data_IF_450990747318
#
_entry.id   IF_450990747318
#
_cell.length_a   1.000
_cell.length_b   1.000
_cell.length_c   1.000
_cell.angle_alpha   90.00
_cell.angle_beta   90.00
_cell.angle_gamma   90.00
#
_symmetry.space_group_name_H-M   'P 1'
#
loop_
_entity.id
_entity.type
_entity.pdbx_description
1 polymer ?
#
# COMPACT_ATOMS: atom_id res chain seq x y z
N UNK A 1 -12.22 54.49 -6.48
CA UNK A 1 -11.16 53.44 -6.45
C UNK A 1 -11.53 51.83 -6.80
N UNK A 2 -10.94 51.13 -7.61
CA UNK A 2 -11.89 50.03 -8.05
C UNK A 2 -10.12 49.26 -8.23
N UNK A 3 -9.89 48.14 -7.44
CA UNK A 3 -9.63 47.45 -7.13
C UNK A 3 -8.83 46.25 -8.55
N UNK A 4 -8.12 46.04 -8.89
CA UNK A 4 -8.28 45.08 -10.15
C UNK A 4 -8.29 43.52 -9.45
N UNK A 5 -9.34 43.06 -9.76
CA UNK A 5 -9.78 41.55 -9.16
C UNK A 5 -8.64 40.46 -9.93
N UNK A 6 -7.65 40.49 -9.15
CA UNK A 6 -6.89 38.69 -9.07
C UNK A 6 -7.60 37.63 -9.04
N UNK A 7 -8.23 37.67 -10.70
CA UNK A 7 -8.10 36.15 -11.17
C UNK A 7 -6.34 35.76 -11.18
N UNK A 8 -6.17 34.86 -10.24
CA UNK A 8 -4.71 34.14 -10.78
C UNK A 8 -5.20 33.62 -11.81
N UNK A 9 -3.86 34.30 -12.62
CA UNK A 9 -4.24 33.34 -13.81
C UNK A 9 -3.61 31.97 -14.07
N UNK A 10 -4.82 31.17 -13.80
CA UNK A 10 -4.58 29.52 -14.44
C UNK A 10 -3.52 29.48 -14.91
N UNK A 11 -2.59 28.73 -14.07
CA UNK A 11 -1.62 28.69 -14.89
C UNK A 11 -1.76 28.04 -16.54
N UNK A 12 -1.38 28.87 -17.57
CA UNK A 12 -1.99 28.05 -19.11
C UNK A 12 -0.79 27.11 -19.05
N UNK A 13 -1.31 26.10 -19.90
CA UNK A 13 -0.36 25.09 -19.72
C UNK A 13 0.90 25.63 -21.10
N UNK A 14 1.92 26.00 -20.73
CA UNK A 14 2.61 26.71 -21.26
C UNK A 14 3.54 25.34 -22.22
N UNK A 15 3.18 25.66 -23.52
CA UNK A 15 4.14 24.15 -24.13
C UNK A 15 5.65 24.90 -24.55
N UNK A 16 6.57 24.05 -23.89
CA UNK A 16 7.84 24.76 -23.52
C UNK A 16 8.81 24.47 -24.78
N UNK A 17 8.17 24.53 -25.82
CA UNK A 17 8.77 23.76 -27.18
C UNK A 17 8.01 24.84 -27.92
N UNK A 18 6.94 25.30 -27.73
CA UNK A 18 6.44 26.44 -28.83
C UNK A 18 6.61 28.31 -28.41
N UNK A 19 6.68 28.45 -27.03
CA UNK A 19 6.97 29.28 -26.48
C UNK A 19 8.35 29.81 -26.28
N UNK A 20 8.73 31.28 -27.54
CA UNK A 20 10.43 31.71 -27.46
C UNK A 20 10.83 32.51 -26.33
N UNK A 21 9.61 32.92 -25.20
CA UNK A 21 10.18 33.81 -24.09
C UNK A 21 10.85 33.02 -22.52
N UNK A 22 11.15 31.26 -22.84
CA UNK A 22 11.62 30.83 -21.79
C UNK A 22 13.20 30.75 -21.62
N UNK A 23 13.97 31.17 -20.99
CA UNK A 23 15.60 31.19 -20.92
C UNK A 23 15.79 29.75 -20.79
N UNK A 24 16.67 29.35 -21.26
CA UNK A 24 17.45 27.80 -21.29
C UNK A 24 17.34 27.22 -19.56
N UNK A 25 17.54 28.35 -18.54
CA UNK A 25 17.65 27.61 -17.60
C UNK A 25 16.28 27.18 -16.56
N UNK A 26 15.53 28.27 -16.87
CA UNK A 26 13.91 27.44 -16.70
C UNK A 26 13.80 26.59 -17.56
N UNK A 27 13.65 26.09 -18.92
CA UNK A 27 13.34 25.05 -19.68
C UNK A 27 14.38 23.66 -18.85
N UNK A 28 15.38 23.82 -18.54
CA UNK A 28 15.72 22.99 -17.26
C UNK A 28 15.25 22.35 -16.60
N UNK A 29 15.13 23.36 -15.55
CA UNK A 29 14.43 23.60 -14.78
C UNK A 29 12.67 22.58 -14.50
N UNK A 30 12.17 23.27 -15.47
CA UNK A 30 11.07 22.29 -15.62
C UNK A 30 10.36 21.10 -16.20
N UNK A 31 11.76 20.76 -16.91
CA UNK A 31 11.89 19.15 -17.79
C UNK A 31 12.73 18.51 -16.27
N UNK A 32 13.36 19.20 -15.54
CA UNK A 32 13.38 18.80 -13.95
C UNK A 32 12.35 18.22 -13.06
N UNK A 33 11.62 19.10 -13.07
CA UNK A 33 10.49 19.08 -11.83
C UNK A 33 9.58 18.36 -13.20
N UNK A 34 9.42 17.89 -14.02
CA UNK A 34 8.17 16.97 -14.41
C UNK A 34 8.70 15.54 -14.84
N UNK A 35 10.11 15.39 -14.74
CA UNK A 35 10.44 13.81 -14.44
C UNK A 35 10.22 13.67 -12.72
N UNK A 36 10.44 14.39 -11.59
CA UNK A 36 10.57 14.32 -10.38
C UNK A 36 9.40 13.94 -10.14
N UNK A 37 8.24 14.79 -10.95
CA UNK A 37 6.69 14.71 -10.75
C UNK A 37 5.89 13.12 -11.11
N UNK A 38 6.85 12.70 -11.96
CA UNK A 38 6.68 11.81 -12.90
C UNK A 38 6.91 10.94 -12.33
N UNK A 39 7.87 10.45 -11.60
CA UNK A 39 8.60 9.40 -10.98
C UNK A 39 8.32 9.45 -9.70
N UNK A 40 7.76 10.66 -8.62
CA UNK A 40 6.98 10.42 -7.83
C UNK A 40 5.84 10.06 -7.44
N UNK A 41 4.64 9.90 -9.25
CA UNK A 41 3.74 9.23 -9.10
C UNK A 41 4.05 7.97 -8.85
N UNK A 42 5.14 7.77 -10.29
CA UNK A 42 5.66 6.16 -10.41
C UNK A 42 5.41 5.75 -9.24
N UNK A 43 6.21 5.87 -8.07
CA UNK A 43 6.66 5.74 -7.05
C UNK A 43 5.16 5.31 -6.10
N UNK A 44 4.49 5.85 -5.88
CA UNK A 44 3.51 6.13 -4.57
C UNK A 44 2.63 5.15 -5.70
N UNK A 45 2.21 4.75 -6.49
CA UNK A 45 1.16 3.74 -7.51
C UNK A 45 2.39 2.13 -7.31
N UNK A 46 3.52 2.03 -7.64
CA UNK A 46 3.78 0.72 -7.03
C UNK A 46 4.19 0.59 -5.30
N UNK A 47 4.07 1.53 -5.00
CA UNK A 47 4.37 1.44 -3.02
C UNK A 47 3.10 1.10 -2.36
N UNK A 48 1.77 1.31 -3.09
CA UNK A 48 0.68 1.10 -2.95
C UNK A 48 0.06 -0.49 -3.31
N UNK A 49 0.68 -0.77 -4.58
CA UNK A 49 0.46 -2.12 -4.75
C UNK A 49 1.60 -3.19 -4.49
N UNK A 50 2.92 -2.74 -4.69
CA UNK A 50 3.66 -3.34 -3.52
C UNK A 50 3.01 -3.96 -1.39
N UNK A 51 2.52 -2.62 -1.18
CA UNK A 51 1.94 -2.84 -0.36
C UNK A 51 0.71 -3.81 0.34
N UNK A 52 0.01 -3.61 -0.73
CA UNK A 52 -1.31 -4.64 -0.64
C UNK A 52 -0.43 -5.98 -1.25
N UNK A 53 0.08 -6.47 -2.09
CA UNK A 53 0.84 -7.87 -2.28
C UNK A 53 1.58 -8.30 -1.37
N UNK A 54 2.01 -7.30 0.00
CA UNK A 54 2.74 -8.18 0.58
C UNK A 54 1.89 -8.16 1.62
N UNK A 55 0.42 -7.10 2.23
CA UNK A 55 -0.35 -7.65 3.03
C UNK A 55 -1.13 -9.00 2.51
N UNK A 56 -1.56 -9.23 1.53
CA UNK A 56 -2.14 -10.33 0.65
C UNK A 56 -1.08 -11.68 1.25
N UNK A 57 -0.32 -11.98 0.61
CA UNK A 57 1.21 -12.89 0.94
C UNK A 57 0.56 -12.82 2.22
N UNK A 58 1.01 -12.09 3.05
CA UNK A 58 1.42 -12.40 5.08
C UNK A 58 0.32 -12.79 5.47
N UNK A 59 -1.29 -12.26 5.02
CA UNK A 59 -2.14 -12.72 5.29
C UNK A 59 -2.35 -14.19 5.06
N UNK A 60 -2.65 -14.69 3.65
CA UNK A 60 -2.41 -16.21 2.95
C UNK A 60 -1.63 -17.11 4.44
N UNK A 61 -0.07 -16.73 4.20
CA UNK A 61 0.76 -17.36 5.24
C UNK A 61 0.41 -17.29 6.76
N UNK A 62 -0.19 -16.47 7.28
CA UNK A 62 -0.67 -16.39 8.58
C UNK A 62 -1.97 -17.17 9.00
N UNK A 63 -2.66 -17.44 7.76
CA UNK A 63 -3.66 -17.94 7.77
C UNK A 63 -3.86 -19.69 7.90
N UNK A 64 -2.96 -20.07 6.99
CA UNK A 64 -2.38 -21.34 6.85
C UNK A 64 -1.73 -21.81 8.03
N UNK A 65 -0.72 -21.25 8.37
CA UNK A 65 -0.10 -21.41 9.76
C UNK A 65 -0.62 -21.51 11.13
N UNK A 66 -1.82 -20.38 11.15
CA UNK A 66 -2.70 -20.32 12.11
C UNK A 66 -3.51 -21.04 12.33
N UNK A 67 -4.19 -21.94 11.09
CA UNK A 67 -5.24 -22.88 10.99
C UNK A 67 -4.53 -24.01 10.98
N UNK A 68 -3.37 -24.21 11.02
CA UNK A 68 -2.10 -25.63 11.09
C UNK A 68 -2.50 -25.86 12.67
N UNK A 69 -2.13 -24.70 13.38
CA UNK A 69 -1.75 -24.87 14.77
C UNK A 69 -2.86 -24.82 15.73
N UNK A 70 -3.71 -24.09 14.90
CA UNK A 70 -5.48 -24.39 16.10
C UNK A 70 -5.73 -25.80 15.20
N UNK A 71 -5.72 -26.48 14.71
CA UNK A 71 -6.02 -27.64 14.24
C UNK A 71 -5.62 -28.27 15.07
N UNK A 72 -3.79 -28.49 15.07
CA UNK A 72 -3.35 -29.34 16.13
C UNK A 72 -3.77 -29.51 17.24
N UNK A 73 -4.10 -27.88 17.86
CA UNK A 73 -4.19 -28.21 19.40
C UNK A 73 -5.94 -28.82 19.48
N UNK A 74 -6.73 -28.46 18.02
CA UNK A 74 -7.50 -29.23 18.91
C UNK A 74 -7.66 -30.66 18.67
N UNK A 75 -7.27 -31.03 18.08
CA UNK A 75 -6.49 -32.60 18.19
C UNK A 75 -6.09 -33.25 19.72
N UNK A 76 -5.42 -32.17 20.40
CA UNK A 76 -4.70 -32.92 21.68
C UNK A 76 -5.47 -32.42 22.28
N UNK A 77 -6.59 -31.38 22.28
CA UNK A 77 -7.24 -31.32 23.31
C UNK A 77 -8.50 -32.34 23.37
N UNK A 78 -8.92 -32.69 22.10
CA UNK A 78 -9.97 -33.83 21.98
C UNK A 78 -9.13 -35.10 22.52
N UNK A 79 -8.23 -35.16 22.46
CA UNK A 79 -7.10 -36.78 23.03
C UNK A 79 -7.18 -36.91 24.27
N UNK A 80 -6.95 -35.78 25.03
CA UNK A 80 -7.12 -35.37 26.72
C UNK A 80 -7.68 -36.03 27.54
N UNK A 81 -9.41 -34.94 26.31
CA UNK A 81 -10.71 -35.41 27.22
C UNK A 81 -11.23 -36.59 26.84
N UNK A 82 -10.61 -37.46 26.17
CA UNK A 82 -10.89 -38.69 26.15
C UNK A 82 -10.26 -39.85 26.82
N UNK A 83 -8.74 -39.64 27.43
CA UNK A 83 -8.08 -40.10 28.30
C UNK A 83 -8.85 -40.09 29.71
N UNK A 84 -9.73 -38.74 29.88
CA UNK A 84 -9.97 -38.23 31.39
C UNK A 84 -10.97 -39.09 31.61
N UNK A 85 -12.19 -39.07 30.22
CA UNK A 85 -13.52 -39.86 30.34
C UNK A 85 -13.15 -41.40 30.56
N UNK A 86 -11.73 -41.83 29.53
CA UNK A 86 -11.69 -43.44 29.80
C UNK A 86 -11.32 -43.23 31.39
N UNK A 87 -10.53 -42.94 32.04
CA UNK A 87 -9.72 -42.82 33.60
C UNK A 87 -11.02 -43.01 34.30
N UNK A 88 -12.45 -41.89 33.86
CA UNK A 88 -13.39 -41.68 34.95
C UNK A 88 -14.24 -43.15 35.36
N UNK A 89 -13.81 -43.40 33.68
CA UNK A 89 -15.16 -44.61 33.35
C UNK A 89 -14.29 -46.05 34.22
N UNK A 90 -13.37 -45.97 34.16
CA UNK A 90 -12.56 -46.96 34.84
C UNK A 90 -12.53 -47.13 36.24
N UNK A 91 -12.53 -45.95 37.16
CA UNK A 91 -13.06 -45.94 38.38
C UNK A 91 -14.16 -45.82 39.14
N UNK A 92 -15.11 -45.85 38.08
CA UNK A 92 -16.94 -46.31 38.60
C UNK A 92 -16.93 -47.89 38.37
#
# INVERSE_FOLDING_TARGET
>A
PREPSGEAEFARRIDPAREPGLSPQQRQHMAQVERAQRQRALHRRLRSRNLLLALGIGAVTFGIYGYTFYSVSQERFLDELEQEAEAARARA
#
